data_IF_410824390576
#
_entry.id   IF_410824390576
#
_cell.length_a   1.000
_cell.length_b   1.000
_cell.length_c   1.000
_cell.angle_alpha   90.00
_cell.angle_beta   90.00
_cell.angle_gamma   90.00
#
_symmetry.space_group_name_H-M   'P 1'
#
loop_
_entity.id
_entity.type
_entity.pdbx_description
1 polymer ?
#
# COMPACT_ATOMS: atom_id res chain seq x y z
N UNK A 1 49.86 -3.86 19.26
CA UNK A 1 48.62 -3.84 19.89
C UNK A 1 48.54 -2.10 20.11
N UNK A 2 48.22 -1.83 19.22
CA UNK A 2 47.23 -0.23 19.10
C UNK A 2 47.11 0.75 19.61
N UNK A 3 47.07 1.61 19.13
CA UNK A 3 47.83 3.34 19.44
C UNK A 3 46.51 3.99 19.51
N UNK A 4 46.30 4.26 20.38
CA UNK A 4 44.80 5.65 20.49
C UNK A 4 45.17 6.77 19.44
N UNK A 5 44.48 6.97 19.04
CA UNK A 5 44.54 7.79 17.89
C UNK A 5 43.46 9.19 17.93
N UNK A 6 44.22 10.23 17.95
CA UNK A 6 44.39 11.87 18.25
C UNK A 6 43.90 11.97 17.07
N UNK A 7 42.48 12.70 16.57
CA UNK A 7 42.09 13.44 15.26
C UNK A 7 42.66 14.90 15.40
N UNK A 8 43.78 15.13 14.63
CA UNK A 8 44.23 15.96 14.69
C UNK A 8 43.64 17.10 13.22
N UNK A 9 42.94 17.50 13.58
CA UNK A 9 41.99 18.79 12.29
C UNK A 9 43.27 19.55 11.62
N UNK A 10 43.42 18.94 10.27
CA UNK A 10 44.00 19.61 9.35
C UNK A 10 43.32 20.40 8.70
N UNK A 11 43.16 21.87 8.20
CA UNK A 11 42.70 22.36 7.52
C UNK A 11 44.00 22.59 6.89
N UNK A 12 44.25 22.79 5.39
CA UNK A 12 44.60 23.32 4.66
C UNK A 12 43.90 23.12 2.87
N UNK A 13 43.42 24.15 2.56
CA UNK A 13 43.09 24.91 1.68
C UNK A 13 44.52 24.16 0.19
N UNK A 14 44.06 23.88 -1.24
CA UNK A 14 44.37 24.51 -1.87
C UNK A 14 43.51 23.52 -2.97
N UNK A 15 43.13 24.79 -3.72
CA UNK A 15 43.34 25.19 -5.57
C UNK A 15 42.46 24.00 -6.52
N UNK A 16 40.89 24.13 -6.74
CA UNK A 16 40.37 24.14 -8.07
C UNK A 16 39.69 25.17 -8.08
N UNK A 17 40.04 26.08 -9.25
CA UNK A 17 38.54 26.59 -9.31
C UNK A 17 37.60 25.35 -10.65
N UNK A 18 36.48 24.99 -10.04
CA UNK A 18 35.36 24.27 -10.66
C UNK A 18 34.71 25.52 -11.50
N UNK A 19 35.05 25.64 -12.59
CA UNK A 19 34.04 25.97 -13.60
C UNK A 19 32.70 25.90 -13.20
N UNK A 20 31.89 27.05 -12.84
CA UNK A 20 30.19 26.65 -13.29
C UNK A 20 29.94 26.14 -14.20
N UNK A 21 28.46 25.14 -14.31
CA UNK A 21 28.44 25.01 -15.50
C UNK A 21 27.24 25.88 -15.71
N UNK A 22 27.55 26.03 -17.21
CA UNK A 22 26.53 27.00 -17.67
C UNK A 22 25.10 27.11 -17.36
N UNK A 23 24.89 28.33 -16.79
CA UNK A 23 23.61 28.77 -16.75
C UNK A 23 22.53 28.66 -17.91
N UNK A 24 21.87 27.37 -18.08
CA UNK A 24 21.31 27.38 -18.83
C UNK A 24 19.27 27.48 -18.31
N UNK A 25 18.85 28.44 -19.13
CA UNK A 25 17.90 28.74 -19.50
C UNK A 25 16.55 29.09 -17.80
N UNK A 26 16.64 30.27 -17.58
CA UNK A 26 15.67 31.53 -17.02
C UNK A 26 14.85 31.05 -18.13
N UNK A 27 13.59 30.24 -17.49
CA UNK A 27 12.27 30.11 -17.78
C UNK A 27 11.48 28.86 -17.60
N UNK A 28 10.70 28.54 -16.35
CA UNK A 28 9.54 28.37 -15.99
C UNK A 28 9.31 28.41 -14.30
N UNK A 29 8.86 29.32 -14.12
CA UNK A 29 8.45 29.97 -12.63
C UNK A 29 7.24 30.88 -13.00
N UNK A 30 6.09 30.39 -13.62
CA UNK A 30 5.24 29.90 -12.64
C UNK A 30 4.14 29.65 -13.75
N UNK A 31 4.19 28.00 -14.15
CA UNK A 31 2.44 27.61 -14.35
C UNK A 31 1.88 27.46 -13.00
N UNK A 32 0.90 27.77 -13.20
CA UNK A 32 -0.21 28.11 -12.50
C UNK A 32 -0.26 26.64 -11.97
N UNK A 33 -0.32 27.37 -10.38
CA UNK A 33 -0.62 25.81 -9.63
C UNK A 33 -1.66 24.84 -9.88
N UNK A 34 -2.82 25.37 -10.25
CA UNK A 34 -3.50 24.41 -11.42
C UNK A 34 -3.25 23.81 -12.90
N UNK A 35 -1.97 24.15 -13.47
CA UNK A 35 -1.73 24.08 -14.43
C UNK A 35 -0.73 22.51 -14.43
N UNK A 36 0.23 22.92 -12.84
CA UNK A 36 0.96 21.68 -13.08
C UNK A 36 0.00 20.46 -11.92
N UNK A 37 -1.22 21.07 -11.72
CA UNK A 37 -2.04 19.75 -10.96
C UNK A 37 -2.50 19.13 -12.11
N UNK A 38 -3.34 19.84 -13.06
CA UNK A 38 -3.48 19.13 -14.48
C UNK A 38 -2.89 18.36 -14.92
N UNK A 39 -1.88 18.64 -15.18
CA UNK A 39 -0.94 18.05 -15.97
C UNK A 39 -0.58 17.00 -15.25
N UNK A 40 -0.36 17.06 -13.93
CA UNK A 40 0.34 15.25 -12.99
C UNK A 40 -1.45 14.34 -12.99
N UNK A 41 -2.63 15.15 -12.68
CA UNK A 41 -3.77 14.29 -13.24
C UNK A 41 -3.98 13.62 -14.18
N UNK A 42 -3.69 14.26 -15.19
CA UNK A 42 -3.36 13.86 -16.89
C UNK A 42 -2.16 12.49 -17.11
N UNK A 43 -1.13 12.98 -16.60
CA UNK A 43 0.08 12.01 -16.56
C UNK A 43 0.01 10.45 -15.32
N UNK A 44 -1.29 10.34 -14.37
CA UNK A 44 -1.45 9.97 -13.83
C UNK A 44 -2.80 8.95 -14.13
N UNK A 45 -3.73 9.81 -14.76
CA UNK A 45 -5.26 9.57 -15.43
C UNK A 45 -4.40 8.45 -16.73
N UNK A 46 -3.13 8.93 -17.46
CA UNK A 46 -2.50 8.09 -18.53
C UNK A 46 -1.52 6.78 -18.03
N UNK A 47 -0.60 6.80 -17.01
CA UNK A 47 -0.56 5.42 -16.60
C UNK A 47 -1.53 4.65 -15.71
N UNK A 48 -2.67 4.79 -15.32
CA UNK A 48 -3.51 4.43 -14.68
C UNK A 48 -4.52 4.02 -15.69
N UNK A 49 -5.10 4.70 -16.54
CA UNK A 49 -5.56 4.13 -18.22
C UNK A 49 -5.29 2.94 -18.32
N UNK A 50 -4.05 2.10 -18.80
CA UNK A 50 -3.72 1.07 -18.96
C UNK A 50 -3.87 0.22 -18.74
N UNK A 51 -4.02 -0.01 -17.37
CA UNK A 51 -5.01 -1.77 -16.62
C UNK A 51 -5.98 -1.70 -17.31
N UNK A 52 -6.75 -2.63 -17.71
CA UNK A 52 -8.16 -2.91 -18.30
C UNK A 52 -8.92 -3.30 -16.41
N UNK A 53 -10.24 -2.54 -16.55
CA UNK A 53 -11.21 -3.31 -15.01
C UNK A 53 -11.28 -4.53 -15.22
N UNK A 54 -10.32 -5.53 -14.63
CA UNK A 54 -10.38 -6.63 -14.57
C UNK A 54 -11.59 -7.67 -13.89
N UNK A 55 -12.21 -6.98 -13.13
CA UNK A 55 -13.39 -7.19 -12.18
C UNK A 55 -14.34 -6.61 -12.63
N UNK A 56 -15.26 -5.42 -13.15
CA UNK A 56 -15.66 -5.10 -13.89
C UNK A 56 -17.30 -4.91 -12.90
N UNK A 57 -16.93 -4.01 -12.15
CA UNK A 57 -18.03 -4.13 -11.08
C UNK A 57 -19.48 -3.74 -11.31
N UNK A 58 -20.83 -4.69 -11.00
CA UNK A 58 -21.61 -4.02 -11.45
C UNK A 58 -22.31 -5.47 -12.51
N UNK A 59 -21.67 -6.17 -13.66
CA UNK A 59 -21.67 -7.23 -14.37
C UNK A 59 -22.40 -8.39 -13.40
N UNK A 60 -22.63 -9.74 -14.63
CA UNK A 60 -22.94 -10.63 -13.82
C UNK A 60 -21.75 -11.52 -13.51
N UNK A 61 -21.32 -12.52 -12.52
CA UNK A 61 -20.72 -12.43 -12.01
C UNK A 61 -18.65 -12.13 -12.06
N UNK A 62 -19.40 -10.51 -11.31
CA UNK A 62 -18.14 -9.39 -11.14
C UNK A 62 -17.60 -9.97 -9.94
N UNK A 63 -17.92 -10.94 -8.69
CA UNK A 63 -17.89 -11.47 -7.46
C UNK A 63 -16.48 -12.31 -7.33
N UNK A 64 -16.92 -13.11 -8.50
CA UNK A 64 -16.09 -14.09 -8.92
C UNK A 64 -14.93 -13.79 -9.76
N UNK A 65 -14.57 -12.86 -10.32
CA UNK A 65 -13.71 -12.21 -11.55
C UNK A 65 -12.94 -11.83 -10.17
N UNK A 66 -13.31 -11.23 -9.32
CA UNK A 66 -13.18 -9.90 -7.88
C UNK A 66 -11.92 -11.57 -7.05
N UNK A 67 -12.77 -12.51 -7.13
CA UNK A 67 -11.53 -13.54 -6.24
C UNK A 67 -10.82 -14.27 -6.78
N UNK A 68 -10.90 -14.31 -8.40
CA UNK A 68 -10.27 -14.91 -9.18
C UNK A 68 -8.60 -13.80 -9.28
N UNK A 69 -8.68 -12.82 -9.64
CA UNK A 69 -8.00 -11.44 -9.77
C UNK A 69 -7.13 -11.52 -9.04
N UNK A 70 -7.71 -11.35 -7.84
CA UNK A 70 -7.43 -10.53 -6.70
C UNK A 70 -6.73 -11.53 -5.56
N UNK A 71 -7.15 -12.36 -4.97
CA UNK A 71 -6.91 -13.42 -4.35
C UNK A 71 -6.43 -14.45 -4.85
N UNK A 72 -6.47 -15.20 -6.35
CA UNK A 72 -6.10 -16.56 -6.72
C UNK A 72 -6.81 -17.39 -6.42
N UNK A 73 -8.56 -17.19 -6.09
CA UNK A 73 -9.19 -18.17 -5.14
C UNK A 73 -10.30 -18.65 -6.73
N UNK A 74 -10.19 -20.37 -6.77
CA UNK A 74 -11.45 -20.41 -7.97
C UNK A 74 -12.49 -20.29 -7.15
N UNK A 75 -13.18 -19.92 -8.84
CA UNK A 75 -14.83 -19.61 -8.51
C UNK A 75 -15.55 -20.60 -7.60
N UNK A 76 -15.49 -21.43 -7.51
CA UNK A 76 -16.19 -22.62 -6.81
C UNK A 76 -15.43 -22.42 -5.21
N UNK A 77 -14.72 -22.04 -5.12
CA UNK A 77 -13.77 -22.15 -3.36
C UNK A 77 -14.96 -21.75 -2.14
N UNK A 78 -15.87 -21.74 -1.89
CA UNK A 78 -16.70 -21.42 -0.96
C UNK A 78 -15.81 -21.51 0.46
N UNK A 79 -14.99 -22.41 0.92
CA UNK A 79 -14.21 -22.74 1.86
C UNK A 79 -13.30 -21.39 1.95
N UNK A 80 -11.93 -21.37 0.63
CA UNK A 80 -11.54 -20.24 0.78
C UNK A 80 -12.03 -18.87 0.87
N UNK A 81 -13.20 -18.32 0.55
CA UNK A 81 -14.20 -16.94 0.91
C UNK A 81 -14.13 -17.37 2.26
N UNK A 82 -14.48 -18.21 2.73
CA UNK A 82 -15.61 -18.15 4.60
C UNK A 82 -13.71 -18.13 4.90
N UNK A 83 -12.77 -18.91 4.70
CA UNK A 83 -11.39 -18.39 5.43
C UNK A 83 -10.90 -17.01 5.55
N UNK A 84 -11.09 -16.18 4.39
CA UNK A 84 -10.42 -15.13 4.20
C UNK A 84 -11.46 -14.04 5.14
N UNK A 85 -13.09 -14.46 5.22
CA UNK A 85 -14.15 -13.73 6.09
C UNK A 85 -13.44 -13.94 7.59
N UNK A 86 -13.43 -15.10 7.94
CA UNK A 86 -13.06 -15.23 9.10
C UNK A 86 -11.98 -14.33 9.82
N UNK A 87 -10.26 -14.41 8.77
CA UNK A 87 -9.38 -13.67 8.56
C UNK A 87 -9.56 -11.79 9.11
N UNK A 88 -10.55 -11.62 8.10
CA UNK A 88 -11.12 -10.03 8.29
C UNK A 88 -11.53 -10.04 9.70
N UNK A 89 -12.96 -11.21 9.93
CA UNK A 89 -13.51 -10.59 11.30
C UNK A 89 -12.60 -10.66 12.52
N UNK A 90 -11.58 -12.09 12.43
CA UNK A 90 -10.60 -11.66 13.39
C UNK A 90 -9.80 -10.67 13.46
N UNK A 91 -9.50 -9.80 12.41
CA UNK A 91 -8.81 -8.73 12.48
C UNK A 91 -9.60 -7.33 13.02
N UNK A 92 -10.39 -7.10 12.62
CA UNK A 92 -11.62 -6.39 13.16
C UNK A 92 -11.71 -6.56 14.88
N UNK A 93 -11.85 -7.65 15.58
CA UNK A 93 -12.08 -7.86 16.62
C UNK A 93 -10.41 -7.28 17.39
N UNK A 94 -9.25 -8.08 16.82
CA UNK A 94 -8.01 -7.61 16.84
C UNK A 94 -8.05 -6.41 17.42
N UNK A 95 -8.22 -5.03 16.25
CA UNK A 95 -8.02 -3.77 15.87
C UNK A 95 -9.26 -2.91 17.37
N UNK A 96 -10.80 -3.71 17.30
CA UNK A 96 -11.35 -3.53 17.91
C UNK A 96 -10.64 -3.57 19.76
N UNK A 97 -10.12 -4.80 20.14
CA UNK A 97 -9.35 -4.79 21.89
C UNK A 97 -8.00 -4.13 21.75
N UNK A 98 -6.95 -4.13 20.39
CA UNK A 98 -6.58 -3.07 20.31
C UNK A 98 -6.52 -1.22 21.01
N UNK A 99 -7.64 -1.08 20.85
CA UNK A 99 -8.16 0.34 20.90
C UNK A 99 -8.62 0.13 22.80
N UNK A 100 -9.76 -0.80 23.21
CA UNK A 100 -9.64 -0.88 24.70
C UNK A 100 -9.42 -2.08 25.61
N UNK A 101 -8.43 -2.34 25.14
CA UNK A 101 -7.36 -3.03 26.12
C UNK A 101 -5.45 -3.32 26.01
N UNK A 102 -5.53 -2.45 24.53
CA UNK A 102 -3.92 -2.56 24.09
C UNK A 102 -3.96 -3.93 23.80
N UNK A 103 -2.54 -4.04 23.22
CA UNK A 103 -2.24 -4.96 21.88
C UNK A 103 -2.55 -6.46 22.52
N UNK A 104 -3.25 -7.15 22.19
CA UNK A 104 -3.34 -8.33 22.10
C UNK A 104 -2.49 -9.64 21.73
N UNK A 105 -1.89 -9.19 20.48
CA UNK A 105 -0.92 -10.23 19.85
C UNK A 105 0.13 -9.76 18.98
N UNK A 106 0.89 -9.26 19.11
CA UNK A 106 2.24 -8.53 18.25
C UNK A 106 2.30 -9.07 17.07
N UNK A 107 2.68 -10.68 17.16
CA UNK A 107 2.59 -11.38 16.22
C UNK A 107 1.38 -11.68 15.11
N UNK A 108 0.46 -11.52 15.27
CA UNK A 108 -1.07 -11.33 14.48
C UNK A 108 -1.15 -10.19 13.00
N UNK A 109 -1.45 -10.98 12.30
CA UNK A 109 -0.94 -10.20 10.90
C UNK A 109 -2.15 -10.66 9.67
N UNK A 110 -2.90 -9.88 9.04
CA UNK A 110 -3.94 -10.39 8.43
C UNK A 110 -2.93 -10.70 7.07
N UNK A 111 -3.45 -12.21 7.00
CA UNK A 111 -2.36 -13.19 5.83
C UNK A 111 -2.76 -12.48 4.00
N UNK A 112 -4.31 -12.02 4.17
CA UNK A 112 -4.32 -11.39 2.02
C UNK A 112 -3.82 -10.48 2.14
N UNK A 113 -3.79 -9.63 1.09
CA UNK A 113 -3.58 -8.39 0.51
C UNK A 113 -4.90 -7.86 0.33
N UNK A 114 -5.83 -8.50 0.04
CA UNK A 114 -7.61 -7.85 -0.02
C UNK A 114 -8.14 -8.62 0.72
N UNK A 115 -9.36 -7.27 0.96
CA UNK A 115 -10.44 -7.38 2.06
C UNK A 115 -11.33 -8.51 1.31
N UNK A 116 -12.44 -9.51 2.12
CA UNK A 116 -13.71 -10.12 1.29
C UNK A 116 -14.35 -9.18 1.08
N UNK A 117 -15.56 -9.83 0.21
CA UNK A 117 -16.60 -8.70 -0.26
C UNK A 117 -17.61 -8.83 0.84
N UNK A 118 -18.21 -7.49 0.96
CA UNK A 118 -19.14 -7.65 2.21
C UNK A 118 -20.64 -9.05 2.37
N UNK A 119 -20.97 -8.71 1.52
CA UNK A 119 -21.98 -9.96 1.22
C UNK A 119 -21.32 -11.27 1.77
N UNK A 120 -20.26 -11.70 1.60
CA UNK A 120 -19.57 -13.08 2.53
C UNK A 120 -19.12 -13.16 3.61
N UNK A 121 -19.75 -11.72 4.55
CA UNK A 121 -19.31 -11.62 5.97
C UNK A 121 -20.52 -12.21 6.73
N UNK A 122 -21.02 -13.41 6.62
CA UNK A 122 -22.51 -14.10 6.75
C UNK A 122 -22.31 -15.16 8.10
N UNK A 123 -22.93 -15.34 8.85
CA UNK A 123 -22.59 -16.08 10.02
C UNK A 123 -21.30 -16.24 10.79
N UNK A 124 -21.28 -14.77 11.14
CA UNK A 124 -20.34 -14.47 11.71
C UNK A 124 -20.44 -14.85 13.25
N UNK A 125 -21.14 -15.59 13.85
CA UNK A 125 -21.40 -16.21 15.11
C UNK A 125 -21.01 -17.82 15.20
N UNK A 126 -20.45 -17.97 13.72
CA UNK A 126 -19.26 -19.22 13.74
C UNK A 126 -17.53 -18.91 13.86
N UNK A 127 -17.66 -18.18 14.01
CA UNK A 127 -16.37 -17.23 13.86
C UNK A 127 -15.88 -17.23 16.16
N UNK A 128 -17.28 -16.82 16.39
CA UNK A 128 -17.10 -15.82 17.54
C UNK A 128 -16.69 -16.93 18.85
N UNK A 129 -16.52 -18.32 18.57
CA UNK A 129 -17.04 -19.55 19.22
C UNK A 129 -18.07 -19.70 20.06
N UNK A 130 -19.50 -20.30 19.48
CA UNK A 130 -20.37 -20.75 20.21
C UNK A 130 -19.88 -22.00 20.91
N UNK A 131 -19.68 -22.14 22.42
CA UNK A 131 -20.22 -23.22 22.66
C UNK A 131 -21.42 -24.27 22.49
#
# INVERSE_FOLDING_TARGET
PDKVMTIRRKQAERSGRVEAPPQQGAGDEHLDFETRLKLRLEQKEAAQGAQPDQVRYGEKEWKERYYTAKLGLPRADAAGRRAVAGQYVKGLCWVLLYYYQGVQDWGWFYPYHYAPCASDLVDLGDFAGGR
#
